data_IF_993817937275
#
_entry.id   IF_993817937275
#
_cell.length_a   1.000
_cell.length_b   1.000
_cell.length_c   1.000
_cell.angle_alpha   90.00
_cell.angle_beta   90.00
_cell.angle_gamma   90.00
#
_symmetry.space_group_name_H-M   'P 1'
#
loop_
_entity.id
_entity.type
_entity.pdbx_description
1 polymer ?
#
# COMPACT_ATOMS: atom_id res chain seq x y z
N UNK A 1 16.06 -62.19 -22.06
CA UNK A 1 16.19 -63.03 -20.88
C UNK A 1 15.98 -62.14 -19.77
N UNK A 2 14.87 -62.25 -19.48
CA UNK A 2 14.71 -62.70 -17.70
C UNK A 2 15.17 -61.46 -17.18
N UNK A 3 14.47 -60.68 -16.03
CA UNK A 3 12.80 -60.96 -15.30
C UNK A 3 12.62 -59.73 -14.33
N UNK A 4 11.50 -59.19 -14.23
CA UNK A 4 10.41 -59.71 -13.74
C UNK A 4 9.74 -58.94 -12.87
N UNK A 5 8.51 -58.29 -12.67
CA UNK A 5 7.82 -58.08 -11.47
C UNK A 5 7.25 -57.16 -10.45
N UNK A 6 6.74 -55.77 -10.13
CA UNK A 6 5.80 -56.20 -9.25
C UNK A 6 6.27 -55.37 -8.17
N UNK A 7 5.82 -53.96 -7.76
CA UNK A 7 5.58 -53.27 -6.95
C UNK A 7 4.35 -52.82 -7.12
N UNK A 8 3.18 -53.33 -6.36
CA UNK A 8 1.89 -52.98 -6.30
C UNK A 8 1.79 -52.03 -4.87
N UNK A 9 0.43 -51.03 -4.85
CA UNK A 9 0.30 -49.96 -3.62
C UNK A 9 1.00 -49.14 -3.42
N UNK A 10 0.83 -47.95 -3.12
CA UNK A 10 -0.24 -47.07 -2.46
C UNK A 10 -1.32 -46.52 -2.90
N UNK A 11 -2.72 -46.48 -2.96
CA UNK A 11 -3.79 -45.75 -2.90
C UNK A 11 -3.46 -44.07 -2.54
N UNK A 12 -3.55 -42.84 -3.36
CA UNK A 12 -3.74 -41.65 -3.00
C UNK A 12 -5.24 -41.17 -3.54
N UNK A 13 -6.20 -41.92 -2.97
CA UNK A 13 -7.72 -41.61 -2.87
C UNK A 13 -8.02 -40.54 -2.22
N UNK A 14 -7.52 -39.44 -2.83
CA UNK A 14 -8.33 -37.95 -2.09
C UNK A 14 -9.65 -38.28 -2.40
N UNK A 15 -10.33 -38.83 -1.87
CA UNK A 15 -11.72 -38.72 -1.71
C UNK A 15 -11.96 -38.02 -0.40
N UNK A 16 -11.84 -37.03 -0.75
CA UNK A 16 -12.33 -35.67 -0.20
C UNK A 16 -13.63 -35.67 -0.38
N UNK A 17 -15.03 -37.09 -0.17
CA UNK A 17 -16.04 -36.93 -0.51
C UNK A 17 -16.36 -36.86 0.96
N UNK A 18 -16.54 -35.70 2.21
CA UNK A 18 -17.50 -35.02 2.81
C UNK A 18 -18.53 -35.38 2.35
N UNK A 19 -19.30 -35.91 2.31
CA UNK A 19 -20.57 -36.03 1.66
C UNK A 19 -20.87 -35.49 3.14
N UNK A 20 -21.16 -34.21 3.15
CA UNK A 20 -22.43 -33.51 3.70
C UNK A 20 -23.74 -34.14 3.36
N UNK A 21 -23.99 -34.86 4.10
CA UNK A 21 -25.77 -35.37 4.19
C UNK A 21 -26.40 -34.90 3.48
N UNK A 22 -26.73 -34.70 2.30
CA UNK A 22 -27.31 -33.85 1.33
C UNK A 22 -28.48 -33.08 1.83
N UNK A 23 -29.25 -31.97 1.97
CA UNK A 23 -30.53 -31.62 2.06
C UNK A 23 -31.34 -32.44 1.44
N UNK A 24 -31.03 -33.15 0.22
CA UNK A 24 -31.80 -34.03 -0.36
C UNK A 24 -31.76 -35.49 -0.38
N UNK A 25 -31.08 -35.71 0.80
CA UNK A 25 -30.84 -37.14 1.01
C UNK A 25 -31.58 -37.31 2.30
N UNK A 26 -31.43 -36.53 3.11
CA UNK A 26 -32.58 -35.93 4.26
C UNK A 26 -33.96 -35.97 4.00
N UNK A 27 -33.86 -35.78 3.21
CA UNK A 27 -35.65 -35.54 2.72
C UNK A 27 -36.04 -36.54 2.26
N UNK A 28 -35.13 -37.61 1.32
CA UNK A 28 -35.38 -38.53 1.15
C UNK A 28 -35.91 -39.76 2.33
N UNK A 29 -35.04 -39.43 3.29
CA UNK A 29 -35.01 -40.07 4.70
C UNK A 29 -36.17 -39.92 5.22
N UNK A 30 -36.85 -38.81 5.41
CA UNK A 30 -37.56 -38.11 5.90
C UNK A 30 -39.18 -37.90 5.28
N UNK A 31 -38.93 -38.51 3.61
CA UNK A 31 -40.32 -38.81 3.09
C UNK A 31 -40.90 -40.60 3.00
N UNK A 32 -39.53 -41.33 3.47
CA UNK A 32 -38.99 -42.74 3.84
C UNK A 32 -39.64 -42.63 5.12
N UNK A 33 -39.63 -41.97 6.44
CA UNK A 33 -40.50 -42.48 7.32
C UNK A 33 -41.45 -41.90 7.43
N UNK A 34 -42.04 -41.02 6.87
CA UNK A 34 -43.43 -40.61 6.79
C UNK A 34 -44.34 -41.58 5.95
N UNK A 35 -44.08 -42.30 5.19
CA UNK A 35 -44.69 -43.10 4.31
C UNK A 35 -44.35 -44.76 5.19
N UNK A 36 -44.30 -44.96 6.43
CA UNK A 36 -43.99 -46.34 7.55
C UNK A 36 -44.29 -46.00 9.40
N UNK A 37 -44.97 -44.45 8.90
CA UNK A 37 -45.56 -44.71 10.65
C UNK A 37 -46.89 -45.18 10.81
N UNK A 38 -46.92 -45.72 11.68
CA UNK A 38 -48.27 -46.08 12.85
C UNK A 38 -49.27 -44.87 12.93
N UNK A 39 -50.55 -44.88 12.46
CA UNK A 39 -51.29 -43.63 12.67
C UNK A 39 -51.76 -43.56 14.32
N UNK A 40 -51.15 -44.03 14.87
CA UNK A 40 -51.44 -44.16 16.54
C UNK A 40 -50.97 -43.62 17.78
N UNK A 41 -49.21 -43.00 16.96
CA UNK A 41 -48.50 -42.02 17.88
C UNK A 41 -47.53 -41.32 16.94
N UNK A 42 -48.59 -39.63 16.65
CA UNK A 42 -47.68 -38.68 15.62
C UNK A 42 -46.40 -38.33 16.35
N UNK A 43 -45.22 -38.72 17.29
CA UNK A 43 -44.79 -37.87 17.59
C UNK A 43 -42.93 -38.00 17.25
N UNK A 44 -42.06 -37.01 16.94
CA UNK A 44 -41.07 -36.35 16.64
C UNK A 44 -40.69 -36.01 15.06
N UNK A 45 -41.69 -35.82 14.69
CA UNK A 45 -41.67 -35.27 12.66
C UNK A 45 -41.33 -33.93 13.33
N UNK A 46 -41.82 -33.35 14.24
CA UNK A 46 -41.86 -31.48 14.61
C UNK A 46 -40.19 -30.96 14.93
N UNK A 47 -40.14 -32.32 16.50
CA UNK A 47 -38.83 -31.27 16.33
C UNK A 47 -37.49 -32.14 15.63
N UNK A 48 -37.32 -32.46 14.43
CA UNK A 48 -36.38 -32.73 14.06
C UNK A 48 -36.47 -31.26 12.78
N UNK A 49 -37.82 -31.54 12.00
CA UNK A 49 -37.70 -30.04 11.05
C UNK A 49 -37.59 -29.19 11.53
N UNK A 50 -37.54 -28.87 13.22
CA UNK A 50 -37.14 -27.77 13.80
C UNK A 50 -35.68 -27.82 13.78
N UNK A 51 -35.05 -28.75 14.19
CA UNK A 51 -33.34 -28.93 14.03
C UNK A 51 -33.04 -29.07 12.27
N UNK A 52 -33.48 -29.15 11.37
CA UNK A 52 -33.11 -29.36 10.27
C UNK A 52 -33.22 -27.66 9.78
N UNK A 53 -34.42 -27.12 10.30
CA UNK A 53 -34.60 -25.67 10.03
C UNK A 53 -33.83 -24.46 10.52
N UNK A 54 -33.15 -25.22 12.26
CA UNK A 54 -31.71 -24.55 12.91
C UNK A 54 -30.73 -24.99 11.72
N UNK A 55 -30.28 -25.93 11.18
CA UNK A 55 -29.21 -26.57 10.43
C UNK A 55 -29.04 -25.75 9.37
N UNK A 56 -30.41 -25.52 7.99
CA UNK A 56 -30.32 -24.72 7.03
C UNK A 56 -30.01 -23.17 7.25
N UNK A 57 -30.54 -22.76 8.76
CA UNK A 57 -30.15 -21.32 8.91
C UNK A 57 -28.42 -21.31 9.49
N UNK A 58 -28.39 -21.76 9.76
CA UNK A 58 -26.61 -22.30 10.46
C UNK A 58 -25.76 -22.52 8.57
N UNK A 59 -25.77 -23.20 8.19
CA UNK A 59 -25.28 -23.70 6.80
C UNK A 59 -25.72 -22.24 5.89
N UNK A 60 -26.99 -21.75 6.17
CA UNK A 60 -27.76 -19.92 5.47
C UNK A 60 -26.55 -19.00 5.73
N UNK A 61 -26.43 -19.31 7.14
CA UNK A 61 -25.51 -17.88 7.73
C UNK A 61 -23.82 -18.31 7.32
N UNK A 62 -23.19 -19.73 7.09
CA UNK A 62 -22.23 -19.67 7.16
C UNK A 62 -21.87 -19.65 5.30
N UNK A 63 -22.75 -19.79 4.56
CA UNK A 63 -22.33 -19.17 3.16
C UNK A 63 -22.72 -18.31 3.06
N UNK A 64 -23.00 -17.14 3.71
CA UNK A 64 -23.11 -15.88 4.05
C UNK A 64 -22.37 -14.84 4.47
N UNK A 65 -21.22 -15.62 5.54
CA UNK A 65 -20.43 -15.53 5.82
C UNK A 65 -18.66 -15.39 4.65
N UNK A 66 -18.87 -16.82 3.97
CA UNK A 66 -18.14 -16.84 2.84
C UNK A 66 -18.39 -16.21 1.44
N UNK A 67 -19.48 -15.89 1.34
CA UNK A 67 -20.52 -15.07 0.01
C UNK A 67 -19.46 -13.11 0.43
N UNK A 68 -19.43 -12.98 1.63
CA UNK A 68 -19.08 -11.58 2.19
C UNK A 68 -17.30 -11.97 1.93
N UNK A 69 -17.22 -12.93 2.60
CA UNK A 69 -15.64 -12.88 2.37
C UNK A 69 -15.28 -12.51 0.58
N UNK A 70 -15.46 -13.21 0.09
CA UNK A 70 -15.36 -12.98 -1.45
C UNK A 70 -15.85 -12.09 -2.06
N UNK A 71 -16.67 -11.26 -1.67
CA UNK A 71 -17.40 -10.13 -1.95
C UNK A 71 -16.01 -9.01 -1.60
N UNK A 72 -15.60 -9.06 -0.08
CA UNK A 72 -14.52 -8.05 0.31
C UNK A 72 -13.50 -8.23 -0.57
N UNK A 73 -12.58 -10.12 -0.50
CA UNK A 73 -11.65 -10.42 -1.37
C UNK A 73 -11.57 -9.57 -2.79
N UNK A 74 -12.87 -9.60 -3.95
CA UNK A 74 -13.28 -9.15 -5.11
C UNK A 74 -12.89 -7.84 -5.00
N UNK A 75 -13.53 -7.00 -3.87
CA UNK A 75 -13.15 -5.81 -3.82
C UNK A 75 -11.66 -5.47 -3.82
N UNK A 76 -11.31 -6.29 -3.12
CA UNK A 76 -9.79 -5.37 -2.50
C UNK A 76 -9.13 -5.78 -3.68
N UNK A 77 -9.06 -6.80 -4.75
CA UNK A 77 -8.32 -6.69 -5.90
C UNK A 77 -9.08 -5.89 -6.74
N UNK A 78 -10.25 -5.61 -7.28
CA UNK A 78 -10.74 -4.34 -7.86
C UNK A 78 -9.59 -3.10 -7.70
N UNK A 79 -9.88 -2.89 -6.17
CA UNK A 79 -9.07 -1.04 -6.03
C UNK A 79 -7.50 -1.33 -6.25
N UNK A 80 -7.12 -2.50 -6.11
CA UNK A 80 -5.73 -2.96 -6.36
C UNK A 80 -5.34 -2.66 -7.71
N UNK A 81 -6.07 -2.93 -9.06
CA UNK A 81 -6.51 -3.70 -10.33
C UNK A 81 -6.13 -1.49 -10.62
N UNK A 82 -7.28 -0.89 -9.88
CA UNK A 82 -7.70 0.65 -10.42
C UNK A 82 -6.30 1.04 -9.69
N UNK A 83 -5.98 1.44 -8.62
CA UNK A 83 -4.62 1.87 -8.43
C UNK A 83 -3.34 1.37 -8.94
N UNK A 84 -3.07 0.19 -10.01
CA UNK A 84 -2.26 -0.23 -11.03
C UNK A 84 -2.12 0.71 -12.49
N UNK A 85 -3.54 0.69 -12.60
CA UNK A 85 -3.98 1.47 -13.64
C UNK A 85 -3.37 2.77 -13.66
N UNK A 86 -4.18 3.33 -12.40
CA UNK A 86 -3.63 5.17 -12.84
C UNK A 86 -2.33 5.28 -12.57
N UNK A 87 -1.63 4.39 -11.55
CA UNK A 87 -0.16 4.92 -11.40
C UNK A 87 0.64 4.54 -12.19
N UNK A 88 0.04 3.62 -13.76
CA UNK A 88 1.44 3.98 -14.78
C UNK A 88 1.35 4.96 -15.73
N UNK A 89 0.27 6.00 -15.18
CA UNK A 89 0.32 7.32 -16.15
C UNK A 89 0.84 8.29 -15.07
N UNK A 90 1.10 7.94 -14.08
CA UNK A 90 2.13 8.77 -12.93
C UNK A 90 3.77 8.66 -13.91
N UNK A 91 4.23 7.62 -14.48
CA UNK A 91 5.30 7.52 -14.77
C UNK A 91 5.63 8.37 -15.78
N UNK A 92 6.75 9.14 -15.81
CA UNK A 92 7.16 10.55 -16.50
C UNK A 92 6.55 12.07 -15.93
N UNK A 93 5.75 12.05 -15.18
CA UNK A 93 5.77 13.02 -13.90
C UNK A 93 6.38 13.37 -13.26
N UNK A 94 6.28 14.52 -12.91
CA UNK A 94 7.24 15.44 -11.76
C UNK A 94 6.37 15.29 -10.65
N UNK A 95 6.85 15.17 -9.58
CA UNK A 95 5.96 14.94 -8.03
C UNK A 95 6.80 16.00 -7.42
N UNK A 96 5.87 16.57 -6.15
CA UNK A 96 6.22 16.82 -4.35
C UNK A 96 5.78 15.51 -3.69
N UNK A 97 6.94 15.85 -2.77
CA UNK A 97 6.54 14.21 -1.76
C UNK A 97 7.02 15.15 -0.42
N UNK A 98 6.51 14.79 0.48
CA UNK A 98 6.65 14.86 2.11
C UNK A 98 8.15 14.97 2.38
N UNK A 99 8.88 16.37 2.89
CA UNK A 99 9.81 15.93 3.30
C UNK A 99 10.18 15.32 4.66
N UNK A 100 9.78 14.13 4.87
CA UNK A 100 9.73 13.45 6.55
C UNK A 100 11.15 12.93 6.82
N UNK A 101 11.56 11.94 5.68
CA UNK A 101 13.09 11.53 6.04
C UNK A 101 13.98 11.66 4.91
N UNK A 102 15.10 11.77 4.66
CA UNK A 102 16.00 11.47 3.56
C UNK A 102 16.56 10.27 3.64
N UNK A 103 16.65 9.35 3.66
CA UNK A 103 17.05 7.76 3.39
C UNK A 103 18.77 7.75 2.45
N UNK A 104 20.07 8.04 2.96
CA UNK A 104 21.10 7.82 2.36
C UNK A 104 21.54 6.39 1.77
N UNK A 105 21.56 5.54 0.62
CA UNK A 105 22.16 4.39 0.81
C UNK A 105 22.78 4.16 -0.73
N UNK A 106 23.39 5.63 -0.96
CA UNK A 106 24.49 5.32 -1.91
C UNK A 106 23.81 6.16 -3.53
N UNK A 107 22.76 6.48 -2.93
CA UNK A 107 22.11 7.35 -4.04
C UNK A 107 23.09 8.89 -4.87
N UNK A 108 23.64 8.91 -5.86
CA UNK A 108 24.30 10.17 -6.08
C UNK A 108 23.96 11.73 -5.38
N UNK A 109 22.44 12.13 -5.30
CA UNK A 109 22.01 13.10 -4.97
C UNK A 109 20.63 13.21 -4.43
N UNK A 110 19.94 14.10 -3.69
CA UNK A 110 19.03 13.80 -3.37
C UNK A 110 18.31 15.63 -3.76
N UNK A 111 16.75 15.85 -4.21
CA UNK A 111 16.50 17.17 -4.71
C UNK A 111 15.37 17.54 -3.82
N UNK A 112 15.60 18.55 -2.74
CA UNK A 112 15.06 19.36 -2.06
C UNK A 112 14.20 20.59 -2.72
N UNK A 113 13.19 20.93 -2.47
CA UNK A 113 12.24 22.19 -2.38
C UNK A 113 11.77 22.67 -1.29
N UNK A 114 11.77 24.46 -1.66
CA UNK A 114 10.48 24.90 -0.38
C UNK A 114 9.99 26.20 -0.95
N UNK A 115 9.06 26.44 -0.52
CA UNK A 115 8.27 27.56 -0.92
C UNK A 115 8.24 28.69 0.17
N UNK A 116 8.53 30.18 -0.39
CA UNK A 116 8.77 31.04 0.24
C UNK A 116 7.51 32.09 0.11
N UNK A 117 6.67 32.41 1.16
CA UNK A 117 5.42 32.93 1.35
C UNK A 117 5.24 34.39 0.67
N UNK A 118 6.57 34.87 1.32
CA UNK A 118 6.75 36.43 1.01
C UNK A 118 8.65 36.61 0.67
N UNK A 119 8.71 37.98 0.16
CA UNK A 119 10.38 38.10 0.37
C UNK A 119 11.28 37.62 1.57
N UNK A 120 12.29 36.96 1.51
CA UNK A 120 13.08 36.77 2.38
C UNK A 120 14.30 37.62 2.44
N UNK A 121 15.02 38.32 3.38
CA UNK A 121 16.14 38.52 3.59
C UNK A 121 17.30 37.65 3.43
N UNK A 122 17.40 36.75 4.27
CA UNK A 122 17.71 35.66 4.52
C UNK A 122 17.11 34.15 4.76
N UNK A 123 17.72 33.15 3.73
CA UNK A 123 17.35 31.98 3.88
C UNK A 123 18.01 30.84 4.28
N UNK A 124 18.07 30.40 5.03
CA UNK A 124 19.01 29.02 5.47
C UNK A 124 18.52 27.28 5.67
N UNK A 125 19.26 26.42 4.49
CA UNK A 125 18.53 25.99 4.41
C UNK A 125 20.18 24.57 5.21
N UNK A 126 19.40 23.38 6.11
CA UNK A 126 20.40 23.14 7.23
C UNK A 126 19.92 21.60 7.28
N UNK A 127 21.33 20.84 6.94
CA UNK A 127 20.79 19.42 6.77
C UNK A 127 21.31 18.74 8.07
N UNK A 128 20.79 17.86 8.35
CA UNK A 128 20.94 16.94 10.01
C UNK A 128 21.30 15.68 9.83
N UNK A 129 22.14 14.94 10.49
CA UNK A 129 22.11 13.58 10.28
C UNK A 129 20.97 13.04 11.87
N UNK A 130 21.02 11.95 11.97
CA UNK A 130 20.03 11.39 12.94
C UNK A 130 20.44 11.91 13.81
N UNK A 131 21.46 11.99 14.33
CA UNK A 131 21.60 12.59 15.85
C UNK A 131 21.68 14.07 15.85
N UNK A 132 21.25 14.61 14.98
CA UNK A 132 21.07 15.81 15.05
C UNK A 132 21.92 16.51 15.03
N UNK A 133 22.99 16.12 14.25
CA UNK A 133 24.27 17.29 13.78
C UNK A 133 24.06 17.51 12.55
N UNK A 134 24.76 18.91 12.59
CA UNK A 134 24.47 19.72 11.43
C UNK A 134 25.76 19.27 9.94
N UNK A 135 25.01 19.08 9.30
CA UNK A 135 26.15 18.22 7.89
C UNK A 135 26.33 19.46 7.01
N UNK A 136 25.48 20.33 6.47
CA UNK A 136 25.63 21.08 5.14
C UNK A 136 24.71 21.89 5.41
N UNK A 137 24.92 23.00 5.20
CA UNK A 137 23.99 24.59 4.84
C UNK A 137 24.52 25.21 3.86
N UNK A 138 22.91 25.82 3.38
CA UNK A 138 23.11 26.47 2.18
C UNK A 138 22.29 28.07 2.52
N UNK A 139 22.81 29.03 2.38
CA UNK A 139 22.34 30.19 2.59
C UNK A 139 22.39 30.75 1.28
N UNK A 140 20.94 31.50 1.21
CA UNK A 140 20.74 32.66 -0.12
C UNK A 140 20.22 34.13 0.50
N UNK A 141 20.10 35.55 0.30
CA UNK A 141 20.38 36.46 0.67
C UNK A 141 18.99 37.29 -0.09
N UNK A 142 18.30 37.98 0.09
CA UNK A 142 17.64 38.87 -0.66
C UNK A 142 16.69 38.19 -1.98
N UNK A 143 16.07 36.94 -1.25
CA UNK A 143 15.25 36.35 -2.39
C UNK A 143 13.63 36.73 -2.05
N UNK A 144 13.74 36.82 -3.20
CA UNK A 144 11.82 37.32 -3.72
C UNK A 144 10.81 36.10 -2.73
N UNK A 145 9.44 36.59 -2.61
CA UNK A 145 8.76 34.94 -2.62
C UNK A 145 8.19 34.06 -4.19
N UNK A 146 8.34 32.64 -3.67
CA UNK A 146 8.07 32.01 -5.08
C UNK A 146 8.91 30.42 -4.40
N UNK A 147 8.72 29.66 -5.06
CA UNK A 147 9.14 28.30 -5.35
C UNK A 147 10.39 27.84 -5.66
N UNK A 148 11.47 27.16 -4.65
CA UNK A 148 13.32 27.79 -4.81
C UNK A 148 13.43 25.87 -4.70
N UNK A 149 14.29 25.41 -5.78
CA UNK A 149 14.76 24.24 -5.91
C UNK A 149 16.11 23.81 -5.50
N UNK A 150 16.33 22.96 -5.12
CA UNK A 150 18.15 23.09 -4.81
C UNK A 150 18.51 21.12 -4.88
N UNK A 151 19.45 20.93 -4.91
CA UNK A 151 20.25 19.82 -4.58
C UNK A 151 20.86 19.46 -3.65
N UNK A 152 21.28 18.47 -3.09
CA UNK A 152 22.52 18.27 -2.16
C UNK A 152 22.99 16.75 -2.75
N UNK A 153 24.21 16.78 -2.78
CA UNK A 153 25.12 15.75 -3.43
C UNK A 153 25.49 14.23 -2.62
N UNK A 154 25.08 14.61 -1.07
CA UNK A 154 25.43 13.94 0.28
C UNK A 154 26.89 14.34 0.50
N UNK A 155 27.32 15.50 0.33
CA UNK A 155 28.88 15.87 1.20
C UNK A 155 28.27 17.15 2.32
N UNK A 156 29.31 17.36 3.13
CA UNK A 156 29.10 18.00 4.39
C UNK A 156 29.72 19.65 3.56
N UNK A 157 29.56 20.59 4.85
CA UNK A 157 30.56 21.86 4.22
C UNK A 157 31.68 22.15 3.95
N UNK A 158 32.49 20.91 4.08
CA UNK A 158 34.09 20.74 3.49
C UNK A 158 33.73 19.71 2.35
N UNK A 159 32.67 19.62 1.39
CA UNK A 159 33.00 18.84 0.21
C UNK A 159 33.01 17.21 0.39
N UNK A 160 33.62 16.26 1.80
CA UNK A 160 33.66 15.26 1.98
C UNK A 160 32.20 14.47 1.96
N UNK A 161 32.36 13.47 1.40
CA UNK A 161 30.76 12.37 1.27
C UNK A 161 30.67 12.13 2.77
N UNK A 162 29.21 12.37 3.26
CA UNK A 162 28.46 11.77 4.00
C UNK A 162 28.02 10.67 4.68
N UNK A 163 28.24 9.61 5.26
CA UNK A 163 27.85 8.07 5.66
C UNK A 163 26.40 7.85 5.58
N UNK A 164 26.39 6.71 4.75
CA UNK A 164 24.89 6.37 4.34
C UNK A 164 23.90 6.04 5.84
N UNK A 165 22.69 6.70 5.59
CA UNK A 165 22.10 6.92 6.74
C UNK A 165 20.95 8.19 6.52
N UNK A 166 20.38 8.19 7.90
CA UNK A 166 19.32 9.16 7.71
C UNK A 166 19.57 10.13 7.94
N UNK A 167 18.79 11.50 7.25
CA UNK A 167 19.11 12.59 7.06
C UNK A 167 17.53 13.41 7.00
N UNK A 168 17.64 14.25 8.00
CA UNK A 168 16.48 15.36 7.79
C UNK A 168 16.84 16.72 6.97
N UNK A 169 16.51 17.80 6.77
CA UNK A 169 16.25 19.17 6.64
C UNK A 169 15.81 19.89 7.00
N UNK A 170 15.62 21.51 7.12
CA UNK A 170 15.25 22.52 7.75
C UNK A 170 15.47 23.83 6.82
N UNK A 171 14.72 24.56 6.96
CA UNK A 171 14.51 25.78 5.97
C UNK A 171 14.18 26.71 7.33
N UNK A 172 14.89 27.48 7.33
CA UNK A 172 14.76 28.78 8.40
C UNK A 172 14.58 30.41 7.39
N UNK A 173 13.86 30.78 7.40
CA UNK A 173 13.87 32.44 6.72
C UNK A 173 13.06 33.59 7.23
N UNK A 174 13.91 34.65 6.87
CA UNK A 174 13.77 35.87 7.98
C UNK A 174 13.11 36.44 6.65
N UNK A 175 12.06 37.44 6.92
CA UNK A 175 11.28 38.49 5.67
C UNK A 175 12.16 39.40 5.79
N UNK A 176 12.30 40.26 4.89
CA UNK A 176 12.50 41.56 4.78
C UNK A 176 12.48 42.91 5.75
N UNK A 177 11.46 42.12 6.88
CA UNK A 177 11.13 43.10 8.03
C UNK A 177 11.44 42.23 9.16
N UNK A 178 12.32 41.60 8.86
CA UNK A 178 13.41 40.49 10.10
C UNK A 178 12.47 39.72 10.90
N UNK A 179 11.03 39.52 10.75
CA UNK A 179 10.47 38.34 11.31
C UNK A 179 10.59 36.76 10.71
N UNK A 180 10.65 35.71 11.47
CA UNK A 180 11.00 33.97 11.11
C UNK A 180 9.54 34.02 10.43
N UNK A 181 9.38 33.48 9.71
CA UNK A 181 8.61 32.83 8.59
C UNK A 181 8.76 31.38 8.09
N UNK A 182 7.44 30.86 8.67
CA UNK A 182 7.33 29.70 8.25
C UNK A 182 7.50 29.22 7.02
N UNK A 183 7.89 28.09 6.22
CA UNK A 183 8.62 27.94 5.07
C UNK A 183 7.56 26.47 4.75
N UNK A 184 7.23 26.17 3.86
CA UNK A 184 6.70 24.63 3.15
C UNK A 184 7.92 24.35 2.47
N UNK A 185 8.08 22.79 3.21
CA UNK A 185 9.49 22.19 2.53
C UNK A 185 9.27 20.87 1.67
N UNK A 186 9.78 20.58 1.02
CA UNK A 186 9.06 18.99 -0.21
C UNK A 186 10.02 18.52 -0.34
N UNK A 187 10.87 17.50 -0.93
CA UNK A 187 11.60 16.60 -1.66
C UNK A 187 10.79 16.69 -3.39
N UNK A 188 11.29 16.19 -4.13
CA UNK A 188 10.58 16.60 -5.68
C UNK A 188 11.69 16.06 -6.53
N UNK A 189 11.21 14.83 -7.37
CA UNK A 189 11.47 14.29 -8.66
C UNK A 189 10.86 13.90 -10.16
N UNK A 190 11.29 12.88 -10.50
CA UNK A 190 10.32 12.65 -11.56
C UNK A 190 10.29 10.96 -10.96
N UNK A 191 8.99 10.68 -11.79
CA UNK A 191 8.67 8.96 -11.18
C UNK A 191 9.15 8.37 -12.19
N UNK A 192 10.10 7.39 -12.46
CA UNK A 192 10.58 6.24 -13.36
C UNK A 192 9.75 5.17 -13.45
N UNK A 193 9.17 5.04 -12.10
CA UNK A 193 8.50 3.59 -11.91
C UNK A 193 7.62 3.48 -11.04
N UNK A 194 6.95 2.36 -10.87
CA UNK A 194 5.73 1.94 -10.03
C UNK A 194 6.35 0.42 -9.69
N UNK A 195 6.16 0.65 -8.46
CA UNK A 195 6.50 -1.00 -7.34
C UNK A 195 5.13 -1.63 -6.59
N UNK A 196 4.05 -2.53 -7.38
CA UNK A 196 3.15 -3.13 -6.53
C UNK A 196 3.94 -4.09 -5.40
N UNK A 197 3.79 -4.05 -3.94
CA UNK A 197 4.08 -4.32 -2.74
C UNK A 197 2.54 -4.68 -1.80
N UNK A 198 2.94 -6.18 -1.35
CA UNK A 198 1.65 -6.71 -0.21
C UNK A 198 1.07 -5.45 0.48
N UNK A 199 2.08 -4.21 0.74
CA UNK A 199 1.72 -3.38 1.85
C UNK A 199 1.29 -1.53 0.93
N UNK A 200 1.24 -1.96 -0.06
CA UNK A 200 0.41 -1.22 -0.34
C UNK A 200 1.28 -0.39 -2.30
N UNK A 201 0.93 0.49 -2.59
CA UNK A 201 1.85 0.87 -4.10
C UNK A 201 3.17 1.96 -3.73
N UNK A 202 4.34 1.92 -4.06
CA UNK A 202 5.16 2.64 -3.74
C UNK A 202 5.48 3.19 -5.48
N UNK A 203 6.41 4.48 -5.46
CA UNK A 203 6.66 5.10 -6.69
C UNK A 203 8.33 4.84 -6.65
N UNK A 204 9.01 5.13 -7.68
CA UNK A 204 10.30 4.93 -7.95
C UNK A 204 10.34 6.90 -8.58
N UNK A 205 11.17 7.41 -7.43
CA UNK A 205 10.85 8.90 -8.12
C UNK A 205 12.84 9.14 -8.02
N UNK A 206 13.34 9.20 -9.03
CA UNK A 206 14.92 9.39 -9.38
C UNK A 206 15.61 7.99 -9.04
N UNK A 207 14.90 6.75 -9.00
CA UNK A 207 15.09 5.86 -8.68
C UNK A 207 15.48 5.42 -7.07
N UNK A 208 15.02 6.54 -6.20
CA UNK A 208 14.31 6.00 -5.04
C UNK A 208 13.29 5.82 -4.77
N UNK A 209 12.75 5.12 -3.78
CA UNK A 209 11.53 4.42 -3.33
C UNK A 209 10.89 5.18 -2.55
N UNK A 210 9.40 5.57 -2.95
CA UNK A 210 8.57 6.19 -1.90
C UNK A 210 7.36 5.73 -1.97
N UNK A 211 6.17 5.52 -1.12
CA UNK A 211 4.93 5.07 -0.69
C UNK A 211 4.13 6.12 -1.53
N UNK A 212 3.20 5.81 -2.23
CA UNK A 212 2.24 6.59 -3.15
C UNK A 212 1.51 7.84 -1.60
N UNK A 213 1.21 7.39 -0.58
CA UNK A 213 0.90 7.87 0.47
C UNK A 213 1.99 9.20 0.87
N UNK A 214 3.04 9.45 0.00
CA UNK A 214 4.33 10.82 0.32
C UNK A 214 3.97 11.44 -0.44
N UNK A 215 3.31 11.20 -1.71
CA UNK A 215 2.94 11.97 -2.47
C UNK A 215 2.24 13.33 -1.95
N UNK A 216 2.45 14.71 -2.18
CA UNK A 216 1.53 15.61 -2.18
C UNK A 216 1.17 16.26 -2.90
N UNK A 217 2.02 16.34 -4.16
CA UNK A 217 1.47 16.84 -5.76
C UNK A 217 2.04 16.03 -6.68
N UNK A 218 1.70 15.34 -7.96
CA UNK A 218 1.67 15.48 -9.22
C UNK A 218 1.70 16.21 -10.24
N UNK A 219 2.94 16.77 -10.56
CA UNK A 219 3.14 17.51 -11.78
C UNK A 219 3.01 17.01 -12.94
N UNK A 220 2.18 17.44 -13.90
CA UNK A 220 2.32 16.82 -15.65
C UNK A 220 3.61 17.88 -15.84
N UNK A 221 4.58 16.95 -16.40
CA UNK A 221 5.85 17.51 -17.15
C UNK A 221 5.61 18.00 -18.59
N UNK A 222 4.54 17.83 -18.78
CA UNK A 222 4.59 18.53 -20.53
C UNK A 222 3.79 19.88 -20.35
N UNK A 223 3.10 20.55 -19.26
CA UNK A 223 2.59 21.49 -19.28
C UNK A 223 3.15 22.41 -18.55
N UNK A 224 4.61 22.66 -17.94
CA UNK A 224 5.34 23.36 -17.28
C UNK A 224 5.82 24.60 -17.94
N UNK A 225 5.75 24.32 -19.03
CA UNK A 225 6.44 25.21 -20.63
C UNK A 225 5.94 26.67 -21.05
N UNK A 226 4.73 26.91 -20.64
CA UNK A 226 4.01 27.95 -20.50
C UNK A 226 4.19 29.05 -19.95
N UNK A 227 5.40 29.84 -19.71
CA UNK A 227 5.48 31.12 -18.48
C UNK A 227 6.76 31.82 -19.53
#
# INVERSE_FOLDING_TARGET
MIDGISNIGISNSTGSGKSVLGKDEFMKLLIAQLKNQDPSSPMDGTEFASQLAQFSSLEQLSNLNEYSKQAIDANFMLTQSINNTLTANLIGNDVKLAATNIKFNGQSSIRLGYELPAAASTVTVNIYNESGALIKTFEKSDIDAGDYKLSWDFTDNNGNKVPNGNYTYEVKAVSTSGKEMAVNRYLYGTINGVRFKENGTALLVDNIEYMLSDILEVINAQQGDEG
#
